data_IF_379483757097
#
_entry.id   IF_379483757097
#
_cell.length_a   1.000
_cell.length_b   1.000
_cell.length_c   1.000
_cell.angle_alpha   90.00
_cell.angle_beta   90.00
_cell.angle_gamma   90.00
#
_symmetry.space_group_name_H-M   'P 1'
#
loop_
_entity.id
_entity.type
_entity.pdbx_description
1 polymer ?
#
# COMPACT_ATOMS: atom_id res chain seq x y z
N UNK A 1 33.78 16.77 -14.07
CA UNK A 1 34.69 16.01 -14.82
C UNK A 1 34.02 14.84 -15.73
N UNK A 2 32.52 14.09 -15.25
CA UNK A 2 31.44 12.89 -15.89
C UNK A 2 30.66 13.96 -17.28
N UNK A 3 30.94 15.21 -17.26
CA UNK A 3 29.61 15.69 -18.18
C UNK A 3 30.01 15.97 -19.58
N UNK A 4 31.15 16.08 -19.42
CA UNK A 4 31.88 15.93 -20.62
C UNK A 4 32.16 15.13 -21.44
N UNK A 5 32.85 13.85 -21.11
CA UNK A 5 32.83 12.55 -21.70
C UNK A 5 31.58 11.79 -22.16
N UNK A 6 30.37 12.43 -21.66
CA UNK A 6 29.17 11.59 -22.22
C UNK A 6 28.71 12.28 -22.90
N UNK A 7 28.77 14.04 -23.26
CA UNK A 7 27.86 15.07 -23.69
C UNK A 7 27.84 14.41 -25.46
N UNK A 8 27.04 14.68 -26.39
CA UNK A 8 26.98 14.73 -27.51
C UNK A 8 27.78 15.58 -28.10
N UNK A 9 28.74 17.21 -28.09
CA UNK A 9 29.45 17.63 -28.27
C UNK A 9 30.72 17.47 -28.52
N UNK A 10 30.99 16.11 -27.54
CA UNK A 10 32.83 15.35 -27.47
C UNK A 10 32.29 14.80 -28.63
N UNK A 11 31.15 13.68 -28.72
CA UNK A 11 31.21 12.89 -29.79
C UNK A 11 31.42 13.50 -31.65
N UNK A 12 30.66 14.70 -31.84
CA UNK A 12 30.78 15.75 -32.95
C UNK A 12 32.40 15.93 -32.77
N UNK A 13 33.05 16.47 -31.49
CA UNK A 13 34.10 17.22 -31.96
C UNK A 13 35.64 16.28 -32.07
N UNK A 14 34.84 14.62 -31.89
CA UNK A 14 35.82 13.66 -32.68
C UNK A 14 35.79 13.19 -33.34
N UNK A 15 34.43 12.83 -34.01
CA UNK A 15 33.87 12.70 -35.20
C UNK A 15 34.21 13.80 -36.62
N UNK A 16 34.67 15.33 -35.91
CA UNK A 16 35.01 15.89 -37.17
C UNK A 16 36.34 15.76 -37.17
N UNK A 17 37.28 15.90 -36.14
CA UNK A 17 38.76 15.39 -36.35
C UNK A 17 39.05 14.07 -37.10
N UNK A 18 38.26 13.10 -36.65
CA UNK A 18 38.73 11.68 -37.65
C UNK A 18 38.39 11.99 -38.95
N UNK A 19 37.09 13.07 -39.67
CA UNK A 19 36.61 13.23 -40.77
C UNK A 19 37.53 14.15 -41.45
N UNK A 20 38.28 15.57 -40.60
CA UNK A 20 39.36 16.22 -40.84
C UNK A 20 40.45 15.08 -41.52
N UNK A 21 40.91 14.42 -40.56
CA UNK A 21 42.05 13.26 -40.79
C UNK A 21 42.02 13.06 -42.19
N UNK A 22 41.14 11.96 -42.30
CA UNK A 22 40.75 11.29 -43.62
C UNK A 22 41.02 12.08 -44.74
N UNK A 23 39.55 13.46 -44.77
CA UNK A 23 39.99 13.90 -45.50
C UNK A 23 41.15 14.74 -45.70
N UNK A 24 42.07 15.07 -45.22
CA UNK A 24 43.51 15.73 -45.59
C UNK A 24 44.46 14.78 -46.14
N UNK A 25 44.43 13.36 -45.73
CA UNK A 25 45.67 12.17 -46.50
C UNK A 25 45.00 11.49 -47.64
N UNK A 26 43.57 12.04 -47.61
CA UNK A 26 42.71 11.66 -49.23
C UNK A 26 43.21 12.25 -50.35
N UNK A 27 43.61 13.43 -50.20
CA UNK A 27 43.65 14.81 -51.21
C UNK A 27 44.42 14.34 -52.05
N UNK A 28 44.53 13.95 -53.41
CA UNK A 28 45.65 13.90 -54.49
C UNK A 28 46.61 14.95 -54.46
N UNK A 29 47.82 15.00 -54.57
CA UNK A 29 49.07 16.20 -54.40
C UNK A 29 49.22 16.54 -53.75
N UNK A 30 49.17 15.85 -52.21
CA UNK A 30 50.14 16.34 -51.05
C UNK A 30 50.72 15.54 -50.83
N UNK A 31 51.53 15.47 -49.95
CA UNK A 31 52.56 14.46 -49.54
C UNK A 31 51.62 12.97 -48.65
N UNK A 32 51.31 12.07 -48.62
CA UNK A 32 50.77 11.08 -48.09
C UNK A 32 51.62 10.45 -46.64
N UNK A 33 51.22 11.09 -45.55
CA UNK A 33 51.45 10.66 -44.21
C UNK A 33 51.05 9.48 -43.56
N UNK A 34 50.26 8.88 -44.28
CA UNK A 34 49.44 7.57 -43.69
C UNK A 34 48.78 6.39 -44.96
N UNK A 35 49.78 6.45 -45.21
CA UNK A 35 49.41 5.18 -46.99
C UNK A 35 49.17 4.12 -46.94
N UNK A 36 48.13 3.19 -46.79
CA UNK A 36 47.33 2.14 -47.32
C UNK A 36 47.42 1.38 -45.03
N UNK A 37 45.59 1.30 -44.73
CA UNK A 37 45.20 2.49 -45.24
C UNK A 37 44.72 3.27 -44.05
N UNK A 38 45.18 3.59 -42.88
CA UNK A 38 45.40 4.48 -41.68
C UNK A 38 46.04 3.88 -40.64
N UNK A 39 47.46 3.67 -40.82
CA UNK A 39 48.25 2.84 -39.74
C UNK A 39 48.57 3.41 -38.31
N UNK A 40 49.10 4.41 -38.57
CA UNK A 40 49.06 5.50 -37.38
C UNK A 40 47.59 6.07 -36.75
N UNK A 41 46.87 6.36 -37.56
CA UNK A 41 45.37 6.24 -36.82
C UNK A 41 44.95 5.22 -36.04
N UNK A 42 45.47 4.15 -36.62
CA UNK A 42 44.85 2.57 -35.80
C UNK A 42 45.39 2.64 -35.01
N UNK A 43 46.86 2.53 -34.33
CA UNK A 43 47.86 2.47 -33.34
C UNK A 43 47.09 3.66 -32.00
N UNK A 44 46.83 5.30 -32.62
CA UNK A 44 46.38 5.85 -31.78
C UNK A 44 45.55 5.50 -31.34
N UNK A 45 44.25 5.16 -31.98
CA UNK A 45 42.92 4.78 -31.66
C UNK A 45 42.96 3.49 -30.90
N UNK A 46 43.86 2.41 -31.03
CA UNK A 46 44.27 1.21 -29.76
C UNK A 46 44.43 1.78 -28.71
N UNK A 47 45.51 2.45 -28.91
CA UNK A 47 46.41 2.60 -27.35
C UNK A 47 45.54 3.94 -26.49
N UNK A 48 44.50 4.54 -27.05
CA UNK A 48 43.79 5.41 -26.71
C UNK A 48 42.23 4.63 -25.90
N UNK A 49 41.87 3.85 -25.96
CA UNK A 49 40.78 2.61 -25.67
C UNK A 49 41.59 1.81 -25.07
N UNK A 50 42.84 1.42 -25.07
CA UNK A 50 43.95 0.47 -23.93
C UNK A 50 43.86 1.56 -22.79
N UNK A 51 44.29 3.11 -23.03
CA UNK A 51 44.24 3.89 -21.89
C UNK A 51 42.69 4.33 -21.20
N UNK A 52 41.60 4.08 -21.90
CA UNK A 52 40.52 4.41 -21.22
C UNK A 52 39.92 3.22 -20.20
N UNK A 53 40.62 1.86 -20.48
CA UNK A 53 39.89 0.73 -19.70
C UNK A 53 40.71 1.24 -17.95
N UNK A 54 41.63 1.64 -17.80
CA UNK A 54 42.37 1.98 -16.39
C UNK A 54 42.09 3.05 -15.45
N UNK A 55 41.68 3.96 -16.66
CA UNK A 55 40.68 5.18 -15.94
C UNK A 55 39.46 5.04 -15.69
N UNK A 56 38.24 4.51 -16.42
CA UNK A 56 37.13 3.60 -16.39
C UNK A 56 36.83 3.42 -15.02
N UNK A 57 37.77 1.72 -14.50
CA UNK A 57 38.50 1.40 -13.99
C UNK A 57 38.54 1.92 -12.08
N UNK A 58 39.48 3.05 -12.25
CA UNK A 58 39.51 3.83 -11.75
C UNK A 58 38.11 4.76 -11.28
N UNK A 59 37.92 5.73 -12.20
CA UNK A 59 36.78 6.09 -11.93
C UNK A 59 35.82 5.09 -11.38
N UNK A 60 35.05 4.13 -11.78
CA UNK A 60 34.24 3.10 -11.23
C UNK A 60 34.87 2.47 -10.11
N UNK A 61 36.25 2.39 -9.36
CA UNK A 61 36.32 1.93 -8.02
C UNK A 61 36.02 3.14 -7.22
N UNK A 62 36.04 4.44 -7.07
CA UNK A 62 35.88 5.74 -6.48
C UNK A 62 34.32 5.18 -6.32
N UNK A 63 33.68 5.79 -7.23
CA UNK A 63 32.13 5.39 -7.44
C UNK A 63 31.67 4.36 -6.72
N UNK A 64 32.27 2.96 -6.54
CA UNK A 64 30.87 2.19 -5.85
C UNK A 64 31.90 2.19 -3.93
N UNK A 65 32.64 2.88 -3.63
CA UNK A 65 33.29 3.00 -2.58
C UNK A 65 32.07 4.32 -2.14
N UNK A 66 32.21 5.87 -2.50
CA UNK A 66 31.69 6.36 -2.58
C UNK A 66 29.60 5.91 -2.11
N UNK A 67 29.10 4.42 -3.00
CA UNK A 67 28.02 4.37 -3.30
C UNK A 67 27.63 3.23 -2.17
N UNK A 68 28.69 2.69 -1.56
CA UNK A 68 28.91 1.37 -0.27
C UNK A 68 28.78 2.31 0.90
N UNK A 69 29.09 3.23 0.90
CA UNK A 69 28.82 4.73 1.90
C UNK A 69 27.33 4.94 2.12
N UNK A 70 26.96 5.12 0.49
CA UNK A 70 25.65 5.71 0.69
C UNK A 70 24.12 4.84 0.92
N UNK A 71 24.91 3.44 0.25
CA UNK A 71 23.86 1.91 0.65
C UNK A 71 24.02 2.23 2.18
N UNK A 72 25.49 2.11 2.96
CA UNK A 72 24.88 1.85 4.57
C UNK A 72 24.15 2.90 5.41
N UNK A 73 24.23 4.02 4.83
CA UNK A 73 23.55 5.16 5.19
C UNK A 73 22.07 5.24 5.03
N UNK A 74 21.77 4.88 3.45
CA UNK A 74 20.27 4.76 3.53
C UNK A 74 19.88 3.56 4.22
N UNK A 75 20.64 2.25 4.05
CA UNK A 75 20.14 1.19 5.36
C UNK A 75 20.17 1.41 6.45
N UNK A 76 21.10 2.70 6.90
CA UNK A 76 19.92 2.95 8.24
C UNK A 76 19.27 3.69 8.80
N UNK A 77 19.07 4.77 7.94
CA UNK A 77 18.35 5.40 7.66
C UNK A 77 16.73 4.66 7.52
N UNK A 78 16.75 3.26 6.54
CA UNK A 78 15.31 2.47 6.48
C UNK A 78 15.20 2.04 7.65
N UNK A 79 16.12 1.18 8.13
CA UNK A 79 15.93 0.37 10.10
C UNK A 79 15.24 1.79 10.67
N UNK A 80 15.80 2.96 11.22
CA UNK A 80 15.45 3.82 12.12
C UNK A 80 13.79 4.54 11.32
N UNK A 81 13.53 4.79 10.11
CA UNK A 81 12.06 4.70 9.98
C UNK A 81 11.06 3.54 10.18
N UNK A 82 11.63 1.96 9.90
CA UNK A 82 10.83 1.40 10.37
C UNK A 82 10.48 0.85 11.83
N UNK A 83 11.68 1.07 12.94
CA UNK A 83 11.22 1.30 13.56
C UNK A 83 10.73 2.87 14.51
N UNK A 84 10.77 3.84 13.75
CA UNK A 84 9.78 4.92 14.26
C UNK A 84 8.42 4.27 14.25
N UNK A 85 8.27 4.10 12.76
CA UNK A 85 7.13 3.72 12.40
C UNK A 85 6.29 2.31 13.49
N UNK A 86 6.71 1.12 14.03
CA UNK A 86 6.63 0.56 14.70
C UNK A 86 5.95 1.49 15.72
N UNK A 87 6.86 2.26 16.43
CA UNK A 87 6.44 3.03 17.74
C UNK A 87 5.44 3.77 17.74
N UNK A 88 4.98 4.50 16.51
CA UNK A 88 4.03 5.43 16.01
C UNK A 88 2.58 4.05 16.17
N UNK A 89 2.87 2.98 15.28
CA UNK A 89 1.63 2.22 15.58
C UNK A 89 0.94 1.76 17.18
N UNK A 90 2.10 1.58 17.78
CA UNK A 90 2.28 0.86 19.49
C UNK A 90 1.48 2.23 19.81
N UNK A 91 1.90 3.41 19.67
CA UNK A 91 1.40 4.82 20.26
C UNK A 91 -0.39 4.71 20.09
N UNK A 92 -0.30 4.35 18.78
CA UNK A 92 -1.94 4.92 18.09
C UNK A 92 -2.48 3.44 18.71
N UNK A 93 -2.34 2.34 18.74
CA UNK A 93 -2.91 1.28 19.54
C UNK A 93 -3.34 1.36 20.48
N UNK A 94 -2.40 1.62 21.70
CA UNK A 94 -1.99 2.58 23.48
C UNK A 94 -3.50 3.33 23.24
N UNK A 95 -3.98 3.91 22.54
CA UNK A 95 -4.56 5.66 22.02
C UNK A 95 -6.38 4.65 21.81
N UNK A 96 -6.06 4.14 21.11
CA UNK A 96 -7.29 3.22 20.44
C UNK A 96 -8.12 2.21 21.48
N UNK A 97 -7.17 1.43 22.36
CA UNK A 97 -7.13 0.86 23.58
C UNK A 97 -8.15 1.69 24.69
N UNK A 98 -7.91 3.04 24.89
CA UNK A 98 -8.19 3.85 26.08
C UNK A 98 -9.11 4.26 25.65
N UNK A 99 -10.24 4.59 23.94
CA UNK A 99 -10.87 5.21 23.50
C UNK A 99 -11.60 3.84 23.51
N UNK A 100 -11.64 2.70 22.50
CA UNK A 100 -12.39 1.76 23.41
C UNK A 100 -13.04 1.57 24.75
N UNK A 101 -12.00 1.36 25.52
CA UNK A 101 -12.66 1.29 27.26
C UNK A 101 -13.14 2.51 27.65
N UNK A 102 -13.28 3.60 26.91
CA UNK A 102 -14.21 4.70 27.24
C UNK A 102 -15.79 4.33 27.04
N UNK A 103 -15.45 4.53 25.42
CA UNK A 103 -17.03 3.82 24.70
C UNK A 103 -17.37 2.54 25.93
N UNK A 104 -16.62 1.97 26.13
CA UNK A 104 -17.25 0.82 26.25
C UNK A 104 -17.75 0.50 27.91
N UNK A 105 -17.69 1.79 28.87
CA UNK A 105 -17.82 1.99 29.98
C UNK A 105 -18.86 3.12 29.56
N UNK A 106 -18.77 3.97 28.54
CA UNK A 106 -20.38 4.93 28.39
C UNK A 106 -21.39 3.46 27.87
N UNK A 107 -21.17 2.74 27.03
CA UNK A 107 -22.43 1.48 26.55
C UNK A 107 -22.47 0.89 27.99
N UNK A 108 -22.07 0.71 28.80
CA UNK A 108 -22.73 0.00 29.79
C UNK A 108 -23.49 0.91 30.90
N UNK A 109 -22.88 2.33 31.17
CA UNK A 109 -23.60 3.31 31.70
C UNK A 109 -25.08 3.56 30.78
N UNK A 110 -24.94 3.52 29.71
CA UNK A 110 -26.24 3.66 29.33
C UNK A 110 -27.47 2.66 29.35
N UNK A 111 -26.73 1.36 29.08
CA UNK A 111 -27.39 0.07 29.71
C UNK A 111 -27.92 0.28 30.98
N UNK A 112 -27.21 0.68 31.87
CA UNK A 112 -27.46 0.50 33.30
C UNK A 112 -28.77 1.38 33.58
N UNK A 113 -28.88 2.90 32.91
CA UNK A 113 -29.32 4.07 32.55
C UNK A 113 -31.10 3.34 32.38
N UNK A 114 -31.41 2.77 31.22
CA UNK A 114 -31.86 1.78 30.49
C UNK A 114 -32.49 0.76 31.39
N UNK A 115 -31.59 0.33 32.39
CA UNK A 115 -32.81 -1.32 33.06
C UNK A 115 -33.51 -0.24 34.25
N UNK A 116 -33.06 0.46 35.08
CA UNK A 116 -33.82 1.36 35.98
C UNK A 116 -35.11 1.91 34.95
N UNK A 117 -35.15 2.44 33.97
CA UNK A 117 -36.43 2.88 33.46
C UNK A 117 -37.28 1.59 32.91
N UNK A 118 -37.15 0.71 32.99
CA UNK A 118 -37.87 -0.25 32.42
C UNK A 118 -38.54 -0.81 33.59
N UNK A 119 -37.84 -0.58 34.66
CA UNK A 119 -38.69 -1.12 36.13
C UNK A 119 -40.01 -0.14 36.45
N UNK A 120 -40.34 0.84 35.74
CA UNK A 120 -41.16 2.00 36.13
C UNK A 120 -42.83 2.01 35.45
N UNK A 121 -42.75 1.54 34.12
CA UNK A 121 -44.37 1.60 33.12
C UNK A 121 -44.34 0.47 32.86
N UNK A 122 -44.95 -0.52 33.41
CA UNK A 122 -46.25 -1.43 33.21
C UNK A 122 -47.09 -1.31 33.98
N UNK A 123 -48.55 -0.24 33.54
CA UNK A 123 -49.84 -0.34 35.17
C UNK A 123 -50.61 -1.27 34.79
N UNK A 124 -50.56 -1.91 35.89
CA UNK A 124 -51.58 -3.11 36.07
C UNK A 124 -53.03 -2.70 35.24
N UNK A 125 -53.59 -1.74 34.90
CA UNK A 125 -54.87 -1.27 34.25
C UNK A 125 -54.85 -2.29 32.85
N UNK A 126 -53.68 -1.98 32.13
CA UNK A 126 -53.97 -2.43 30.62
C UNK A 126 -54.11 -3.85 30.76
N UNK A 127 -53.76 -4.62 31.99
CA UNK A 127 -54.09 -6.06 31.64
C UNK A 127 -55.31 -6.55 31.66
N UNK A 128 -56.35 -6.00 32.26
CA UNK A 128 -58.09 -6.41 32.86
C UNK A 128 -58.45 -5.88 31.54
N UNK A 129 -58.00 -4.90 30.85
CA UNK A 129 -58.70 -4.44 29.49
C UNK A 129 -58.19 -5.31 28.17
N UNK A 130 -57.14 -6.06 28.52
CA UNK A 130 -57.17 -6.83 27.58
C UNK A 130 -57.35 -8.43 27.24
N UNK A 131 -56.99 -8.74 29.18
CA UNK A 131 -58.21 -9.67 29.39
C UNK A 131 -59.83 -10.07 28.70
N UNK A 132 -60.09 -8.55 29.18
CA UNK A 132 -61.94 -8.39 29.16
C UNK A 132 -62.06 -8.86 27.27
N UNK A 133 -61.02 -8.13 26.91
CA UNK A 133 -60.95 -8.04 25.05
C UNK A 133 -61.00 -9.38 24.57
N UNK A 134 -60.19 -10.32 25.03
CA UNK A 134 -59.76 -11.15 24.72
C UNK A 134 -60.48 -12.53 25.31
N UNK A 135 -61.81 -12.62 26.12
CA UNK A 135 -62.64 -13.35 26.47
C UNK A 135 -63.64 -13.10 25.96
N UNK A 136 -63.80 -11.59 25.32
CA UNK A 136 -64.98 -11.81 24.59
C UNK A 136 -65.28 -11.80 23.40
N UNK A 137 -63.86 -11.78 22.41
CA UNK A 137 -63.46 -12.47 21.24
C UNK A 137 -63.48 -14.43 21.35
N UNK A 138 -63.00 -14.65 22.36
CA UNK A 138 -62.47 -15.82 21.75
C UNK A 138 -63.56 -16.60 21.44
N UNK A 139 -64.90 -16.57 21.79
CA UNK A 139 -65.80 -17.69 21.28
C UNK A 139 -66.73 -17.22 19.92
N UNK A 140 -66.08 -16.24 19.54
CA UNK A 140 -66.05 -15.80 18.05
C UNK A 140 -65.37 -16.06 17.01
N UNK A 141 -63.72 -16.73 17.53
CA UNK A 141 -63.19 -17.06 16.65
C UNK A 141 -63.47 -18.48 16.14
N UNK A 142 -64.00 -19.22 17.13
CA UNK A 142 -64.21 -20.71 17.31
C UNK A 142 -64.96 -21.02 15.82
N UNK A 143 -65.81 -20.37 15.26
CA UNK A 143 -66.53 -20.68 14.16
C UNK A 143 -65.97 -20.73 13.51
N UNK A 144 -64.85 -20.09 13.05
CA UNK A 144 -63.89 -19.56 11.75
C UNK A 144 -62.91 -20.04 11.41
N UNK A 145 -62.30 -20.53 12.37
CA UNK A 145 -60.86 -21.75 11.85
C UNK A 145 -60.61 -23.34 12.70
N UNK A 146 -60.55 -23.67 11.78
CA UNK A 146 -59.59 -25.26 12.66
C UNK A 146 -58.43 -24.98 12.57
N UNK A 147 -57.83 -24.20 13.77
CA UNK A 147 -56.49 -24.28 13.79
C UNK A 147 -55.94 -24.26 15.01
N UNK A 148 -55.57 -25.26 15.62
CA UNK A 148 -54.88 -24.98 17.01
C UNK A 148 -53.48 -24.36 17.37
N UNK A 149 -53.29 -22.87 17.43
CA UNK A 149 -51.56 -22.41 17.59
C UNK A 149 -51.27 -23.30 19.10
N UNK A 150 -50.96 -23.42 19.16
CA UNK A 150 -49.53 -23.70 20.80
C UNK A 150 -48.82 -22.90 20.53
N UNK A 151 -48.65 -21.76 20.92
CA UNK A 151 -47.55 -20.99 21.25
C UNK A 151 -47.20 -21.39 22.74
N UNK A 152 -45.36 -22.11 22.23
CA UNK A 152 -45.00 -22.90 23.56
C UNK A 152 -43.52 -21.74 24.06
N UNK A 153 -43.98 -21.09 24.96
CA UNK A 153 -43.10 -20.05 25.78
C UNK A 153 -41.93 -20.52 26.06
N UNK A 154 -41.02 -21.38 25.38
CA UNK A 154 -39.49 -22.13 26.06
C UNK A 154 -39.15 -22.77 24.67
N UNK A 155 -38.50 -21.53 23.89
CA UNK A 155 -37.95 -22.26 23.10
C UNK A 155 -36.82 -21.25 22.16
N UNK A 156 -35.79 -20.93 22.58
CA UNK A 156 -34.78 -20.50 21.12
C UNK A 156 -34.94 -19.80 20.10
N UNK A 157 -35.61 -18.86 19.35
CA UNK A 157 -35.67 -17.79 17.89
C UNK A 157 -34.57 -18.61 17.06
N UNK A 158 -34.48 -19.73 16.64
CA UNK A 158 -34.04 -19.91 15.20
C UNK A 158 -34.86 -21.02 14.47
N UNK A 159 -36.07 -21.61 14.69
CA UNK A 159 -36.99 -22.58 13.28
C UNK A 159 -38.55 -22.09 13.79
N UNK A 160 -38.78 -20.90 13.46
CA UNK A 160 -40.70 -20.72 12.67
C UNK A 160 -40.39 -21.12 11.33
N UNK A 161 -40.69 -22.63 11.07
CA UNK A 161 -41.08 -23.06 9.65
C UNK A 161 -42.65 -23.07 9.75
N UNK A 162 -43.29 -22.06 9.05
CA UNK A 162 -44.79 -21.92 8.83
C UNK A 162 -45.10 -22.96 7.80
N UNK A 163 -45.69 -24.42 8.05
CA UNK A 163 -46.69 -25.50 7.54
C UNK A 163 -47.88 -24.98 6.95
N UNK A 164 -48.42 -24.39 5.89
CA UNK A 164 -49.07 -24.54 5.32
C UNK A 164 -49.77 -25.69 4.76
N UNK A 165 -50.62 -26.73 5.25
CA UNK A 165 -51.41 -28.28 4.84
C UNK A 165 -52.72 -27.57 4.04
N UNK A 166 -53.01 -27.27 2.72
CA UNK A 166 -54.08 -27.59 2.35
C UNK A 166 -55.21 -28.63 2.71
#
# INVERSE_FOLDING_TARGET
>A
MAAKVGSWAFLIGQSTVLAGWITFNSVPGMPHWDEQPFILLNLVFSFASAYTAPVVLMSQNRQSEEDRENANHNYQVTVQAAQNLELLHQKLDAEYSKKLDELTMLIKQQQQAQSEVKVVFVPAEVKNEFDSSMNTALPLLNHLSKGTVYVNSDKKIDDIKVKINN
#
